data_IF_817458831079
#
_entry.id   IF_817458831079
#
_cell.length_a   1.000
_cell.length_b   1.000
_cell.length_c   1.000
_cell.angle_alpha   90.00
_cell.angle_beta   90.00
_cell.angle_gamma   90.00
#
_symmetry.space_group_name_H-M   'P 1'
#
loop_
_entity.id
_entity.type
_entity.pdbx_description
1 polymer ?
#
# COMPACT_ATOMS: atom_id res chain seq x y z
N UNK A 1 5.73 -22.45 63.57
CA UNK A 1 6.10 -21.59 63.05
C UNK A 1 4.94 -22.67 61.71
N UNK A 2 3.67 -22.14 61.96
CA UNK A 2 2.66 -21.33 61.69
C UNK A 2 2.82 -21.79 59.81
N UNK A 3 1.66 -22.54 59.63
CA UNK A 3 -0.03 -22.69 59.26
C UNK A 3 0.00 -22.84 57.63
N UNK A 4 -0.64 -23.35 56.94
CA UNK A 4 -2.04 -24.88 57.29
C UNK A 4 -2.45 -25.36 56.39
N UNK A 5 -3.06 -26.19 56.26
CA UNK A 5 -4.14 -27.29 55.76
C UNK A 5 -4.64 -26.59 54.76
N UNK A 6 -4.59 -27.15 53.23
CA UNK A 6 -5.16 -28.87 53.13
C UNK A 6 -5.88 -29.24 51.60
N UNK A 7 -6.42 -29.80 51.26
CA UNK A 7 -5.84 -31.28 50.66
C UNK A 7 -7.14 -31.39 49.40
N UNK A 8 -6.75 -32.17 48.34
CA UNK A 8 -7.94 -33.10 48.05
C UNK A 8 -9.36 -33.00 46.49
N UNK A 9 -8.49 -33.51 45.45
CA UNK A 9 -9.00 -34.25 45.08
C UNK A 9 -10.47 -33.86 44.73
N UNK A 10 -10.71 -34.54 42.82
CA UNK A 10 -11.85 -35.65 42.53
C UNK A 10 -13.09 -34.86 42.26
N UNK A 11 -13.26 -34.92 41.03
CA UNK A 11 -14.50 -35.42 40.03
C UNK A 11 -14.79 -34.46 38.79
N UNK A 12 -14.53 -35.13 37.79
CA UNK A 12 -15.68 -35.42 36.92
C UNK A 12 -16.28 -34.39 36.05
N UNK A 13 -16.38 -35.24 34.93
CA UNK A 13 -17.44 -34.92 33.57
C UNK A 13 -16.98 -33.30 33.06
N UNK A 14 -17.21 -33.17 31.88
CA UNK A 14 -17.38 -33.76 30.22
C UNK A 14 -18.81 -32.96 29.99
N UNK A 15 -18.60 -31.72 29.50
CA UNK A 15 -19.30 -30.96 28.02
C UNK A 15 -18.63 -30.59 27.51
N UNK A 16 -19.30 -31.00 26.35
CA UNK A 16 -18.64 -30.20 24.80
C UNK A 16 -18.75 -28.77 24.77
N UNK A 17 -17.83 -27.71 24.47
CA UNK A 17 -17.61 -26.69 23.84
C UNK A 17 -16.96 -27.02 22.83
N UNK A 18 -17.63 -27.28 21.69
CA UNK A 18 -16.79 -27.13 20.04
C UNK A 18 -15.93 -25.53 20.67
N UNK A 19 -14.43 -26.06 20.33
CA UNK A 19 -12.88 -25.27 20.26
C UNK A 19 -13.50 -24.18 18.96
N UNK A 20 -13.89 -23.66 18.70
CA UNK A 20 -14.52 -22.31 17.86
C UNK A 20 -13.80 -21.25 18.52
N UNK A 21 -11.93 -21.70 18.39
CA UNK A 21 -11.31 -20.89 18.24
C UNK A 21 -11.37 -20.07 17.03
N UNK A 22 -11.78 -19.02 17.98
CA UNK A 22 -11.82 -17.98 16.44
C UNK A 22 -10.70 -17.52 16.21
N UNK A 23 -9.88 -17.88 15.17
CA UNK A 23 -8.47 -17.27 15.29
C UNK A 23 -8.44 -15.56 16.35
N UNK A 24 -7.65 -15.56 16.90
CA UNK A 24 -7.46 -14.53 17.82
C UNK A 24 -7.42 -13.44 16.74
N UNK A 25 -9.00 -12.66 16.87
CA UNK A 25 -8.54 -11.02 16.12
C UNK A 25 -7.92 -10.48 17.21
N UNK A 26 -6.33 -10.42 15.96
CA UNK A 26 -5.45 -9.51 16.79
C UNK A 26 -6.11 -8.26 16.34
N UNK A 27 -7.19 -7.29 16.86
CA UNK A 27 -7.42 -5.86 16.96
C UNK A 27 -6.23 -5.22 18.00
N UNK A 28 -5.22 -5.94 17.32
CA UNK A 28 -3.67 -5.26 17.62
C UNK A 28 -4.10 -3.65 17.76
N UNK A 29 -4.19 -2.61 18.84
CA UNK A 29 -4.02 -1.77 18.81
C UNK A 29 -2.66 -0.92 18.49
N UNK A 30 -2.05 -1.76 16.98
CA UNK A 30 -0.89 -1.44 16.98
C UNK A 30 -1.62 0.22 15.39
N UNK A 31 -1.01 0.92 15.83
CA UNK A 31 -0.92 1.92 14.52
C UNK A 31 -0.06 1.79 13.51
N UNK A 32 -0.74 1.19 12.41
CA UNK A 32 0.03 1.14 11.43
C UNK A 32 1.67 2.08 11.01
N UNK A 33 2.62 1.70 11.01
CA UNK A 33 4.09 2.19 11.17
C UNK A 33 3.56 2.92 10.03
N UNK A 34 4.03 4.70 9.79
CA UNK A 34 4.08 5.15 8.89
C UNK A 34 4.75 4.59 7.65
N UNK A 35 4.85 4.70 6.42
CA UNK A 35 5.64 3.78 5.23
C UNK A 35 6.02 5.08 4.45
N UNK A 36 7.48 5.21 4.17
CA UNK A 36 8.30 6.17 3.43
C UNK A 36 8.28 4.89 2.24
N UNK A 37 7.69 5.35 0.68
CA UNK A 37 8.39 4.50 -0.19
C UNK A 37 9.64 5.24 -1.07
N UNK A 38 10.71 4.77 -1.00
CA UNK A 38 11.78 4.99 -1.78
C UNK A 38 10.97 5.33 -3.37
N UNK A 39 11.47 6.37 -4.08
CA UNK A 39 11.39 6.44 -5.50
C UNK A 39 12.17 5.56 -6.22
N UNK A 40 11.58 4.98 -7.60
CA UNK A 40 12.07 3.54 -7.95
C UNK A 40 13.60 4.07 -8.52
N UNK A 41 14.61 3.39 -8.47
CA UNK A 41 16.01 3.60 -8.95
C UNK A 41 16.21 2.89 -10.42
N UNK A 42 15.43 1.59 -10.52
CA UNK A 42 15.83 0.62 -11.82
C UNK A 42 14.42 1.69 -12.65
N UNK A 43 15.09 1.76 -14.13
CA UNK A 43 14.33 2.55 -14.91
C UNK A 43 13.27 1.35 -15.69
N UNK A 44 12.03 1.76 -16.54
CA UNK A 44 11.01 0.61 -16.38
C UNK A 44 10.50 1.15 -17.80
N UNK A 45 10.59 2.76 -18.10
CA UNK A 45 10.18 2.94 -19.20
C UNK A 45 10.74 3.25 -20.22
N UNK A 46 10.39 3.58 -21.52
CA UNK A 46 11.19 3.61 -23.13
C UNK A 46 11.34 5.15 -22.79
N UNK A 47 12.40 5.51 -23.75
CA UNK A 47 12.91 7.29 -23.61
C UNK A 47 11.94 7.55 -24.87
N UNK A 48 11.10 7.01 -25.55
CA UNK A 48 10.14 7.69 -26.32
C UNK A 48 9.12 7.77 -25.35
N UNK A 49 8.73 7.30 -24.67
CA UNK A 49 7.08 6.86 -23.58
C UNK A 49 7.62 8.39 -22.99
N UNK A 50 8.86 8.29 -22.47
CA UNK A 50 9.53 9.87 -21.36
C UNK A 50 9.10 10.82 -22.38
N UNK A 51 9.25 11.11 -23.73
CA UNK A 51 9.44 12.30 -24.29
C UNK A 51 7.66 12.43 -24.47
N UNK A 52 6.99 11.25 -24.98
CA UNK A 52 5.65 11.53 -25.18
C UNK A 52 4.93 12.03 -23.73
N UNK A 53 5.52 11.54 -22.20
CA UNK A 53 4.84 11.09 -21.56
C UNK A 53 5.04 13.19 -21.35
N UNK A 54 5.85 13.34 -20.68
CA UNK A 54 6.19 14.86 -20.56
C UNK A 54 5.27 16.30 -21.65
N UNK A 55 5.27 15.53 -22.56
CA UNK A 55 4.46 16.56 -23.49
C UNK A 55 2.94 16.27 -23.77
N UNK A 56 2.41 15.21 -22.89
CA UNK A 56 1.14 15.13 -22.37
C UNK A 56 0.28 16.54 -21.68
N UNK A 57 -0.67 16.80 -22.84
CA UNK A 57 -1.29 17.99 -21.71
C UNK A 57 -2.77 17.74 -21.16
N UNK A 58 -3.08 16.42 -21.24
CA UNK A 58 -4.05 15.54 -20.16
C UNK A 58 -3.76 14.06 -19.87
N UNK A 59 -4.59 13.32 -18.56
CA UNK A 59 -4.13 12.30 -18.31
C UNK A 59 -4.32 11.02 -19.31
N UNK A 60 -5.30 11.46 -19.72
CA UNK A 60 -5.88 10.40 -21.00
C UNK A 60 -4.59 10.44 -22.17
N UNK A 61 -4.11 11.56 -22.10
CA UNK A 61 -2.93 11.70 -23.46
C UNK A 61 -1.48 11.02 -22.39
N UNK A 62 -1.61 11.62 -21.53
CA UNK A 62 -0.08 10.63 -20.52
C UNK A 62 -0.48 8.88 -20.52
N UNK A 63 -1.91 8.49 -20.08
CA UNK A 63 -1.72 7.13 -20.51
C UNK A 63 -2.07 6.56 -21.66
N UNK A 64 -2.04 7.19 -22.47
CA UNK A 64 -1.96 6.22 -23.84
C UNK A 64 -0.37 6.58 -24.21
N UNK A 65 0.21 7.82 -23.37
CA UNK A 65 2.11 7.09 -23.98
C UNK A 65 2.75 5.84 -23.02
N UNK A 66 1.90 5.83 -21.83
CA UNK A 66 2.52 4.39 -21.29
C UNK A 66 1.82 3.20 -21.49
N UNK A 67 0.52 3.32 -22.50
CA UNK A 67 0.08 2.08 -22.97
C UNK A 67 0.85 1.68 -24.38
N UNK A 68 1.72 2.87 -24.93
CA UNK A 68 2.34 2.66 -26.49
C UNK A 68 3.88 1.67 -26.24
N UNK A 69 4.21 2.43 -24.72
CA UNK A 69 5.51 1.39 -23.82
C UNK A 69 5.62 0.41 -24.36
N UNK A 70 6.93 -0.30 -24.86
CA UNK A 70 7.11 -1.82 -25.05
C UNK A 70 7.07 -2.38 -24.31
N UNK A 71 7.56 -1.85 -22.94
CA UNK A 71 6.68 -2.96 -21.70
C UNK A 71 5.74 -1.92 -20.63
N UNK A 72 4.82 -1.49 -21.27
CA UNK A 72 3.73 -0.87 -20.61
C UNK A 72 3.44 -0.99 -19.54
N UNK A 73 3.48 -2.07 -18.58
CA UNK A 73 3.33 -3.19 -17.47
C UNK A 73 4.14 -2.12 -16.40
N UNK A 74 5.49 -2.44 -17.11
CA UNK A 74 6.52 -2.28 -16.12
C UNK A 74 6.86 -0.97 -16.14
N UNK A 75 6.67 -0.28 -17.10
CA UNK A 75 6.93 1.31 -16.73
C UNK A 75 5.65 1.90 -16.49
N UNK A 76 4.50 1.35 -16.10
CA UNK A 76 2.88 2.04 -15.62
C UNK A 76 3.40 1.33 -13.98
N UNK A 77 3.77 0.69 -13.97
CA UNK A 77 4.41 0.22 -12.17
C UNK A 77 5.48 0.74 -11.90
N UNK A 78 6.33 1.27 -12.35
CA UNK A 78 7.32 2.00 -12.19
C UNK A 78 6.65 3.95 -11.58
N UNK A 79 5.73 4.28 -12.51
CA UNK A 79 5.04 5.42 -12.42
C UNK A 79 4.01 5.28 -11.41
N UNK A 80 3.41 4.40 -11.15
CA UNK A 80 2.78 4.34 -10.06
C UNK A 80 3.58 4.31 -8.47
N UNK A 81 4.36 4.01 -8.73
CA UNK A 81 5.42 4.11 -7.25
C UNK A 81 5.90 5.14 -7.40
N UNK A 82 6.61 5.78 -8.41
CA UNK A 82 7.23 7.06 -8.25
C UNK A 82 6.13 8.36 -7.67
N UNK A 83 4.68 8.00 -8.48
CA UNK A 83 3.97 8.90 -7.12
C UNK A 83 3.58 8.67 -6.18
N UNK A 84 3.39 7.09 -5.87
CA UNK A 84 3.26 7.08 -4.34
C UNK A 84 4.59 7.54 -3.15
N UNK A 85 5.29 6.82 -3.98
CA UNK A 85 7.01 7.73 -3.06
C UNK A 85 6.82 9.19 -2.89
N UNK A 86 6.41 9.70 -4.02
CA UNK A 86 6.37 11.50 -3.98
C UNK A 86 5.05 11.65 -2.45
N UNK A 87 3.78 10.62 -3.05
CA UNK A 87 2.84 10.81 -2.45
C UNK A 87 3.57 11.14 -0.58
N UNK A 88 4.32 9.73 0.25
CA UNK A 88 4.26 9.60 0.96
C UNK A 88 5.47 10.59 1.71
N UNK A 89 6.56 10.77 0.44
CA UNK A 89 7.53 12.00 1.11
C UNK A 89 6.94 13.42 1.18
N UNK A 90 5.88 13.66 0.65
CA UNK A 90 4.97 14.84 0.96
C UNK A 90 3.61 14.83 2.54
N UNK A 91 4.09 13.83 3.14
CA UNK A 91 3.37 13.64 4.23
C UNK A 91 1.90 12.76 3.96
N UNK A 92 2.23 11.61 2.98
CA UNK A 92 0.91 11.10 3.15
C UNK A 92 1.41 9.36 3.33
N UNK A 93 2.75 9.18 4.57
CA UNK A 93 3.50 8.01 4.86
C UNK A 93 2.61 7.63 5.57
N UNK A 94 1.80 7.94 6.60
CA UNK A 94 0.96 7.35 7.59
C UNK A 94 -0.46 6.69 6.65
N UNK A 95 -0.88 7.17 6.14
CA UNK A 95 -2.08 7.07 5.49
C UNK A 95 -2.12 5.77 4.34
N UNK A 96 -0.79 5.89 3.67
CA UNK A 96 -0.42 4.91 3.01
C UNK A 96 -0.07 3.52 3.91
N UNK A 97 0.95 3.64 4.93
CA UNK A 97 1.03 2.76 6.25
C UNK A 97 -0.33 1.96 6.54
N UNK A 98 -1.68 2.78 6.79
CA UNK A 98 -2.25 2.64 6.85
C UNK A 98 -3.35 1.75 5.92
N UNK A 99 -3.27 2.10 4.94
CA UNK A 99 -4.15 1.65 3.66
C UNK A 99 -3.06 0.01 3.30
N UNK A 100 -1.72 -0.44 3.34
CA UNK A 100 -0.89 -1.37 3.36
C UNK A 100 -1.73 -2.22 3.95
N UNK A 101 -1.18 -1.92 5.53
CA UNK A 101 -1.53 -2.88 6.76
C UNK A 101 -3.46 -3.53 6.69
N UNK A 102 -4.09 -2.57 5.73
CA UNK A 102 -5.20 -3.13 5.42
C UNK A 102 -5.46 -4.12 4.62
N UNK A 103 -4.41 -3.93 3.07
CA UNK A 103 -4.41 -4.71 2.52
C UNK A 103 -3.89 -6.44 3.36
N UNK A 104 -2.64 -6.31 3.81
CA UNK A 104 -1.71 -7.48 4.34
C UNK A 104 -3.00 -8.18 5.00
N UNK A 105 -3.97 -7.30 5.90
CA UNK A 105 -4.70 -7.90 7.13
C UNK A 105 -5.90 -8.63 6.05
N UNK A 106 -6.56 -8.21 5.29
CA UNK A 106 -7.59 -8.72 4.54
C UNK A 106 -6.82 -9.52 3.34
N UNK A 107 -5.64 -9.09 3.11
CA UNK A 107 -5.33 -10.54 2.15
C UNK A 107 -5.55 -9.80 0.94
N UNK A 108 -5.81 -8.49 0.57
CA UNK A 108 -5.73 -7.83 -1.12
C UNK A 108 -4.36 -7.52 -1.43
N UNK A 109 -4.58 -8.07 -2.85
CA UNK A 109 -3.52 -7.98 -3.29
C UNK A 109 -3.92 -7.04 -4.73
N UNK A 110 -4.99 -6.45 -4.97
CA UNK A 110 -5.47 -5.81 -5.91
C UNK A 110 -6.22 -5.03 -5.26
N UNK A 111 -6.09 -3.27 -6.69
CA UNK A 111 -7.16 -2.21 -5.76
C UNK A 111 -8.59 -2.07 -5.94
N UNK A 112 -8.88 -3.43 -6.23
CA UNK A 112 -10.56 -3.30 -6.82
C UNK A 112 -10.62 -4.22 -5.15
N UNK A 113 -10.14 -5.22 -4.25
CA UNK A 113 -10.14 -5.86 -3.35
C UNK A 113 -10.38 -4.80 -2.35
N UNK A 114 -8.93 -3.72 -2.20
CA UNK A 114 -8.93 -2.75 -1.25
C UNK A 114 -9.71 -1.55 -1.61
N UNK A 115 -10.27 -1.45 -2.67
CA UNK A 115 -11.84 -0.24 -2.31
C UNK A 115 -12.56 -0.64 -1.96
N UNK A 116 -12.81 -2.59 -1.89
CA UNK A 116 -13.96 -2.98 -1.12
C UNK A 116 -14.13 -3.54 -0.01
N UNK A 117 -12.68 -3.52 0.71
CA UNK A 117 -12.28 -4.25 2.03
C UNK A 117 -11.44 -3.21 2.73
N UNK A 118 -11.24 -2.01 2.26
CA UNK A 118 -10.31 -1.58 3.05
C UNK A 118 -11.03 0.40 2.86
N UNK A 119 -12.33 0.49 2.34
CA UNK A 119 -12.37 1.88 1.71
C UNK A 119 -12.03 3.27 2.67
N UNK A 120 -12.07 2.98 3.71
CA UNK A 120 -11.32 4.14 4.84
C UNK A 120 -9.94 4.75 4.71
N UNK A 121 -9.54 3.43 4.41
CA UNK A 121 -7.65 3.63 4.13
C UNK A 121 -7.85 4.26 3.17
N UNK A 122 -8.43 3.91 1.86
CA UNK A 122 -8.21 4.10 0.44
C UNK A 122 -9.09 5.88 0.36
N UNK A 123 -10.37 5.63 1.13
CA UNK A 123 -10.46 7.56 1.35
C UNK A 123 -9.81 8.21 2.08
N UNK A 124 -8.98 7.90 2.92
CA UNK A 124 -8.06 8.86 3.73
C UNK A 124 -6.73 9.27 2.86
N UNK A 125 -6.13 7.94 2.08
CA UNK A 125 -4.66 8.07 1.09
C UNK A 125 -5.77 9.07 0.05
N UNK A 126 -6.52 8.43 -0.61
CA UNK A 126 -7.02 9.42 -2.10
C UNK A 126 -7.08 11.37 -1.15
N UNK A 127 -7.78 11.33 -0.47
CA UNK A 127 -8.43 12.23 0.76
C UNK A 127 -6.41 13.39 0.67
N UNK A 128 -5.47 12.72 1.28
CA UNK A 128 -4.09 13.07 1.26
C UNK A 128 -3.69 13.33 -0.16
N UNK A 129 -3.39 12.26 -0.86
CA UNK A 129 -3.00 12.46 -2.37
C UNK A 129 -3.75 13.96 -3.27
N UNK A 130 -5.17 14.24 -2.49
CA UNK A 130 -5.49 15.37 -3.31
C UNK A 130 -5.31 16.79 -2.68
N UNK A 131 -4.78 16.59 -1.32
CA UNK A 131 -4.28 17.69 -0.40
C UNK A 131 -2.52 17.86 -1.28
N UNK A 132 -2.02 16.94 -1.25
CA UNK A 132 -0.33 17.10 -1.94
C UNK A 132 -0.17 16.61 -3.20
N UNK A 133 -1.07 16.29 -4.05
CA UNK A 133 -1.32 16.05 -5.55
C UNK A 133 -0.87 17.34 -6.47
N UNK A 134 -1.13 18.15 -5.83
CA UNK A 134 -0.55 19.30 -6.88
C UNK A 134 1.20 19.47 -6.68
N UNK A 135 1.93 19.35 -5.55
CA UNK A 135 3.22 18.89 -5.39
C UNK A 135 3.80 17.60 -6.38
N UNK A 136 2.54 16.73 -6.18
CA UNK A 136 3.17 15.10 -7.09
C UNK A 136 2.88 15.31 -8.09
N UNK A 137 2.23 16.36 -8.78
CA UNK A 137 1.51 16.34 -10.34
C UNK A 137 2.82 16.38 -11.22
N UNK A 138 3.66 15.14 -11.30
CA UNK A 138 4.94 15.72 -12.04
C UNK A 138 5.12 14.34 -12.91
N UNK A 139 3.70 14.44 -14.28
CA UNK A 139 3.85 14.23 -15.48
C UNK A 139 5.52 13.63 -15.87
N UNK A 140 6.68 15.02 -15.39
CA UNK A 140 7.66 15.15 -15.31
C UNK A 140 8.96 13.85 -15.20
N UNK A 141 8.50 14.41 -13.65
CA UNK A 141 9.73 14.21 -12.59
C UNK A 141 9.55 12.79 -12.41
N UNK A 142 8.41 12.05 -12.20
CA UNK A 142 7.84 10.39 -12.20
C UNK A 142 8.56 9.87 -12.93
N UNK A 143 8.69 9.59 -14.14
CA UNK A 143 8.78 9.90 -15.57
C UNK A 143 10.66 9.64 -15.34
N UNK A 144 11.12 10.73 -14.88
CA UNK A 144 12.72 10.93 -14.96
C UNK A 144 13.18 9.97 -13.75
N UNK A 145 12.99 9.32 -12.72
CA UNK A 145 12.76 8.20 -12.04
C UNK A 145 12.91 6.90 -13.16
N UNK A 146 12.07 6.85 -14.24
CA UNK A 146 11.79 5.78 -14.77
C UNK A 146 12.74 5.45 -15.83
N UNK A 147 14.13 6.37 -15.53
CA UNK A 147 14.67 6.64 -17.32
C UNK A 147 15.42 5.18 -17.55
N UNK A 148 15.47 4.50 -18.48
CA UNK A 148 16.24 3.67 -19.37
C UNK A 148 17.96 3.34 -18.83
N UNK A 149 18.91 3.26 -17.70
CA UNK A 149 20.48 3.09 -17.79
C UNK A 149 21.00 2.70 -18.96
N UNK A 150 21.25 4.31 -19.74
CA UNK A 150 22.17 3.96 -20.98
C UNK A 150 23.07 2.96 -21.01
N UNK A 151 23.35 1.57 -21.22
CA UNK A 151 24.30 0.73 -21.50
C UNK A 151 25.07 1.25 -22.64
#
# INVERSE_FOLDING_TARGET
MDSGMGPADTGTGGDGGTDSGTPPTDSGGGTCPPIVLPAPTTPACAAETQACGAAATSQAAFEACLDDDPMAMACTACVGQGQVSCLTMNGCDAEWGNLECCGEATGCTDVACLNSMCPTEVGAFNTCATSVGATCAIQGAVLTACTIPAG
#
